data_IF_087080336726
#
_entry.id   IF_087080336726
#
_cell.length_a   1.000
_cell.length_b   1.000
_cell.length_c   1.000
_cell.angle_alpha   90.00
_cell.angle_beta   90.00
_cell.angle_gamma   90.00
#
_symmetry.space_group_name_H-M   'P 1'
#
loop_
_entity.id
_entity.type
_entity.pdbx_description
1 polymer ?
#
# COMPACT_ATOMS: atom_id res chain seq x y z
N UNK A 1 -48.95 3.86 53.98
CA UNK A 1 -50.35 3.86 53.32
C UNK A 1 -49.72 3.03 52.40
N UNK A 2 -50.50 2.03 51.76
CA UNK A 2 -50.16 0.58 50.57
C UNK A 2 -49.73 1.74 49.21
N UNK A 3 -50.48 2.42 48.74
CA UNK A 3 -49.86 3.40 48.08
C UNK A 3 -49.26 3.89 47.36
N UNK A 4 -48.38 4.44 48.59
CA UNK A 4 -46.91 4.92 48.42
C UNK A 4 -46.32 3.90 48.16
N UNK A 5 -46.31 2.80 48.60
CA UNK A 5 -45.49 1.54 48.65
C UNK A 5 -46.02 0.89 46.64
N UNK A 6 -46.84 0.51 46.33
CA UNK A 6 -46.99 1.09 44.75
C UNK A 6 -47.02 2.05 44.29
N UNK A 7 -46.57 3.06 44.19
CA UNK A 7 -45.81 3.80 43.22
C UNK A 7 -44.07 4.01 43.54
N UNK A 8 -43.83 3.46 44.38
CA UNK A 8 -42.71 3.48 44.51
C UNK A 8 -42.19 1.99 43.77
N UNK A 9 -42.71 1.19 44.24
CA UNK A 9 -42.38 -0.27 43.34
C UNK A 9 -42.77 0.42 41.45
N UNK A 10 -43.81 0.93 41.16
CA UNK A 10 -43.88 1.29 39.70
C UNK A 10 -42.62 2.08 39.30
N UNK A 11 -42.55 3.16 39.85
CA UNK A 11 -41.44 4.08 39.66
C UNK A 11 -39.59 3.27 39.41
N UNK A 12 -39.75 2.54 40.45
CA UNK A 12 -38.07 1.14 40.29
C UNK A 12 -38.49 0.62 38.61
N UNK A 13 -39.20 0.13 38.68
CA UNK A 13 -39.50 -0.79 37.60
C UNK A 13 -39.69 -0.22 36.36
N UNK A 14 -39.77 1.04 36.16
CA UNK A 14 -39.79 2.00 34.95
C UNK A 14 -38.45 2.26 35.62
N UNK A 15 -37.95 2.96 36.07
CA UNK A 15 -36.74 2.81 36.22
C UNK A 15 -35.15 1.78 35.70
N UNK A 16 -35.78 0.69 36.37
CA UNK A 16 -35.10 -1.26 35.88
C UNK A 16 -34.95 -0.60 34.42
N UNK A 17 -36.44 -0.65 33.82
CA UNK A 17 -36.40 -0.55 32.51
C UNK A 17 -35.88 0.33 31.61
N UNK A 18 -35.82 1.54 31.91
CA UNK A 18 -35.00 2.63 31.17
C UNK A 18 -34.09 2.17 31.02
N UNK A 19 -32.95 1.16 31.68
CA UNK A 19 -31.99 0.87 31.18
C UNK A 19 -30.60 1.95 31.45
N UNK A 20 -30.70 2.47 33.05
CA UNK A 20 -29.59 3.45 32.74
C UNK A 20 -28.23 3.01 33.07
N UNK A 21 -27.43 3.47 32.05
CA UNK A 21 -26.29 3.14 31.77
C UNK A 21 -25.30 4.61 32.50
N UNK A 22 -24.87 4.09 33.48
CA UNK A 22 -23.35 4.70 34.30
C UNK A 22 -22.16 4.75 33.58
N UNK A 23 -21.54 3.90 32.60
CA UNK A 23 -20.77 3.78 31.95
C UNK A 23 -20.48 4.38 30.60
N UNK A 24 -19.90 5.40 30.29
CA UNK A 24 -20.10 5.12 28.63
C UNK A 24 -19.36 4.31 28.09
N UNK A 25 -19.42 3.18 27.60
CA UNK A 25 -18.71 2.60 27.26
C UNK A 25 -17.71 3.34 25.52
N UNK A 26 -16.40 3.38 25.91
CA UNK A 26 -15.47 4.26 24.70
C UNK A 26 -16.04 3.66 23.35
N UNK A 27 -16.88 4.71 23.14
CA UNK A 27 -16.96 4.70 21.88
C UNK A 27 -15.90 4.51 20.82
N UNK A 28 -15.92 3.29 20.10
CA UNK A 28 -14.87 3.24 19.54
C UNK A 28 -14.24 4.69 18.38
N UNK A 29 -13.19 5.06 19.34
CA UNK A 29 -12.92 6.30 17.83
C UNK A 29 -12.83 6.14 16.65
N UNK A 30 -13.79 6.31 15.79
CA UNK A 30 -13.13 6.24 14.26
C UNK A 30 -11.68 6.86 14.28
N UNK A 31 -11.14 5.28 14.21
CA UNK A 31 -9.84 5.64 13.54
C UNK A 31 -9.96 5.83 12.28
N UNK A 32 -9.23 7.40 12.15
CA UNK A 32 -9.17 8.18 11.01
C UNK A 32 -8.09 6.92 10.57
N UNK A 33 -8.64 6.33 9.11
CA UNK A 33 -8.54 4.87 8.74
C UNK A 33 -6.89 6.07 7.92
N UNK A 34 -5.89 5.78 8.07
CA UNK A 34 -5.02 6.03 6.91
C UNK A 34 -4.55 5.02 6.28
N UNK A 35 -4.78 5.50 4.87
CA UNK A 35 -4.63 4.51 4.20
C UNK A 35 -3.27 4.19 3.22
N UNK A 36 -3.05 3.26 2.95
CA UNK A 36 -1.66 3.36 2.62
C UNK A 36 -1.29 2.26 1.11
N UNK A 37 -1.27 2.54 0.07
CA UNK A 37 -1.63 1.32 -1.16
C UNK A 37 0.35 1.72 -1.53
N UNK A 38 1.13 0.56 -1.56
CA UNK A 38 2.16 0.55 -2.00
C UNK A 38 2.42 0.09 -3.21
N UNK A 39 2.94 0.47 -4.15
CA UNK A 39 3.14 0.33 -5.70
C UNK A 39 4.95 0.00 -5.77
N UNK A 40 4.96 -1.59 -5.58
CA UNK A 40 5.94 -2.26 -5.71
C UNK A 40 6.54 -2.69 -7.37
N UNK A 41 7.37 -2.22 -7.50
CA UNK A 41 8.61 -2.32 -9.00
C UNK A 41 9.40 -3.58 -9.25
N UNK A 42 8.15 -4.56 -10.07
CA UNK A 42 8.48 -5.70 -10.80
C UNK A 42 9.48 -5.77 -12.23
N UNK A 43 9.83 -4.78 -12.55
CA UNK A 43 10.15 -4.32 -13.83
C UNK A 43 11.54 -5.28 -13.69
N UNK A 44 12.32 -5.62 -14.80
CA UNK A 44 13.63 -6.60 -15.24
C UNK A 44 14.90 -5.59 -14.52
N UNK A 45 14.90 -4.53 -14.34
CA UNK A 45 15.70 -3.56 -13.83
C UNK A 45 16.20 -3.55 -12.40
N UNK A 46 14.96 -4.29 -11.57
CA UNK A 46 15.14 -4.59 -10.58
C UNK A 46 15.75 -6.05 -10.03
N UNK A 47 16.47 -6.58 -11.25
CA UNK A 47 17.48 -7.88 -10.74
C UNK A 47 18.46 -6.86 -11.10
N UNK A 48 19.10 -5.87 -11.04
CA UNK A 48 20.34 -5.32 -11.27
C UNK A 48 21.12 -5.59 -9.99
N UNK A 49 22.64 -5.97 -10.22
CA UNK A 49 23.39 -6.53 -8.59
C UNK A 49 24.18 -5.17 -8.29
N UNK A 50 23.57 -3.83 -8.14
CA UNK A 50 24.52 -2.75 -8.00
C UNK A 50 24.05 -2.35 -6.43
N UNK A 51 23.10 -3.10 -5.87
CA UNK A 51 23.20 -3.80 -4.28
C UNK A 51 23.53 -4.99 -4.27
N UNK A 52 23.77 -5.58 -3.59
CA UNK A 52 23.84 -7.04 -2.92
C UNK A 52 22.30 -7.73 -2.24
N UNK A 53 21.70 -8.66 -2.78
CA UNK A 53 22.27 -9.66 -3.80
C UNK A 53 22.11 -8.49 -5.27
N UNK A 54 20.67 -7.99 -4.85
CA UNK A 54 20.04 -7.24 -6.44
C UNK A 54 19.47 -6.02 -5.41
N UNK A 55 18.47 -5.01 -6.04
CA UNK A 55 17.34 -4.29 -6.12
C UNK A 55 16.22 -4.77 -6.00
N UNK A 56 15.94 -6.27 -6.17
CA UNK A 56 14.40 -6.51 -5.55
C UNK A 56 14.47 -7.07 -4.08
N UNK A 57 15.81 -7.46 -3.96
CA UNK A 57 15.65 -8.43 -2.66
C UNK A 57 16.32 -7.00 -1.71
N UNK A 58 16.64 -5.82 -2.02
CA UNK A 58 16.76 -5.13 -0.82
C UNK A 58 15.43 -3.67 -0.99
N UNK A 59 14.31 -4.04 -1.92
CA UNK A 59 13.21 -3.68 -1.92
C UNK A 59 12.22 -4.21 -0.87
N UNK A 60 12.43 -5.58 -1.03
CA UNK A 60 11.99 -6.88 0.08
C UNK A 60 12.11 -6.33 0.94
N UNK A 61 13.12 -6.30 1.23
CA UNK A 61 13.35 -6.25 3.02
C UNK A 61 12.74 -4.95 3.56
N UNK A 62 12.99 -3.92 3.04
CA UNK A 62 12.42 -2.50 3.04
C UNK A 62 10.95 -2.29 3.19
N UNK A 63 10.35 -3.37 1.57
CA UNK A 63 9.03 -3.39 2.29
C UNK A 63 8.54 -4.20 3.47
N UNK A 64 9.21 -5.21 4.14
CA UNK A 64 8.81 -6.02 5.17
C UNK A 64 9.39 -4.95 6.32
N UNK A 65 10.21 -3.99 6.27
CA UNK A 65 10.69 -3.22 7.44
C UNK A 65 9.15 -1.85 7.53
N UNK A 66 8.78 -1.94 6.68
CA UNK A 66 7.60 -0.76 6.34
C UNK A 66 6.44 -1.54 7.12
N UNK A 67 5.78 -2.44 6.17
CA UNK A 67 5.46 -3.52 7.43
C UNK A 67 4.79 -3.65 8.41
N UNK A 68 6.11 -3.82 9.09
CA UNK A 68 6.42 -4.40 10.30
C UNK A 68 6.29 -3.29 11.20
N UNK A 69 6.07 -1.82 10.62
CA UNK A 69 6.18 -0.73 11.36
C UNK A 69 4.85 0.24 11.46
N UNK A 70 3.95 -0.56 10.75
CA UNK A 70 2.32 -0.58 10.64
C UNK A 70 1.70 -1.03 11.42
N UNK A 71 1.37 -0.24 12.45
CA UNK A 71 0.11 -0.55 13.79
C UNK A 71 -0.61 -0.47 13.58
N UNK A 72 -1.39 0.53 12.74
CA UNK A 72 -3.21 0.92 12.50
C UNK A 72 -2.84 1.34 10.93
N UNK A 73 -4.03 1.13 10.55
CA UNK A 73 -4.53 1.94 9.03
C UNK A 73 -4.31 0.42 8.47
N UNK A 74 -5.00 0.77 6.95
CA UNK A 74 -5.09 -0.51 5.97
C UNK A 74 -4.19 -0.46 4.98
N UNK A 75 -3.50 -0.95 4.45
CA UNK A 75 -2.66 -1.15 3.52
C UNK A 75 -3.48 -2.16 2.47
N UNK A 76 -2.89 -1.27 0.80
CA UNK A 76 -2.69 -2.50 -0.11
C UNK A 76 -1.47 -2.95 -0.72
N UNK A 77 -1.35 -3.82 -1.63
CA UNK A 77 0.23 -3.82 -2.08
C UNK A 77 -0.35 -4.29 -3.51
N UNK A 78 0.07 -3.40 -4.90
CA UNK A 78 -0.05 -3.07 -6.13
C UNK A 78 1.27 -3.42 -6.59
N UNK A 79 1.84 -4.10 -7.68
CA UNK A 79 3.11 -4.52 -8.34
C UNK A 79 3.17 -3.91 -9.65
N UNK A 80 4.17 -3.78 -10.22
CA UNK A 80 4.08 -3.61 -11.82
C UNK A 80 5.08 -3.90 -12.63
N UNK A 81 4.86 -4.02 -14.04
CA UNK A 81 6.11 -4.04 -14.91
C UNK A 81 5.29 -3.35 -16.04
N UNK A 82 5.43 -4.37 -17.10
CA UNK A 82 4.53 -3.67 -18.70
C UNK A 82 2.92 -3.65 -18.59
N UNK A 83 2.74 -4.07 -16.94
CA UNK A 83 1.42 -4.17 -16.70
C UNK A 83 1.14 -3.96 -14.97
N UNK A 84 -0.25 -3.63 -14.60
CA UNK A 84 -0.24 -3.55 -13.20
C UNK A 84 -1.54 -4.38 -12.62
N UNK A 85 -0.84 -4.51 -11.49
CA UNK A 85 -1.53 -5.51 -10.81
C UNK A 85 -1.91 -5.30 -9.44
N UNK A 86 -3.37 -5.87 -8.74
CA UNK A 86 -3.06 -5.55 -7.39
C UNK A 86 -3.12 -7.18 -6.81
N UNK A 87 -2.06 -6.65 -5.87
CA UNK A 87 -1.74 -8.40 -4.83
C UNK A 87 -2.88 -8.26 -4.08
N UNK A 88 -2.74 -7.30 -3.19
CA UNK A 88 -4.01 -7.19 -2.34
C UNK A 88 -4.46 -6.04 -2.38
N UNK A 89 -5.86 -6.08 -2.18
CA UNK A 89 -6.93 -4.94 -1.79
C UNK A 89 -6.96 -4.44 -0.37
N UNK A 90 -6.87 -3.37 -0.13
CA UNK A 90 -6.80 -2.58 1.54
C UNK A 90 -7.49 -3.90 2.43
N UNK A 91 -6.35 -3.71 3.36
CA UNK A 91 -6.41 -4.43 4.40
C UNK A 91 -6.26 -4.64 5.92
N UNK A 92 -6.40 -4.84 6.88
CA UNK A 92 -5.58 -4.25 8.27
C UNK A 92 -4.48 -5.95 8.38
N UNK A 93 -4.72 -6.53 7.87
CA UNK A 93 -4.14 -7.74 8.04
C UNK A 93 -2.47 -7.69 6.82
N UNK A 94 -1.74 -6.84 7.32
CA UNK A 94 -0.05 -6.89 7.74
C UNK A 94 0.30 -8.03 7.12
N UNK A 95 0.23 -9.16 8.01
CA UNK A 95 0.80 -10.61 8.35
C UNK A 95 0.69 -11.23 6.80
N UNK A 96 -0.64 -11.02 6.10
CA UNK A 96 -1.15 -11.72 5.23
C UNK A 96 -0.39 -10.98 3.74
N UNK A 97 -0.07 -9.73 4.04
CA UNK A 97 0.71 -9.01 2.85
C UNK A 97 2.15 -9.20 2.64
N UNK A 98 2.66 -9.25 4.24
CA UNK A 98 4.21 -9.80 4.70
C UNK A 98 4.53 -10.94 3.69
N UNK A 99 3.42 -12.49 4.23
CA UNK A 99 3.63 -13.98 3.79
C UNK A 99 3.81 -13.57 1.95
N UNK A 100 2.99 -12.82 1.35
CA UNK A 100 3.07 -12.52 0.02
C UNK A 100 4.39 -12.10 -0.78
N UNK A 101 5.46 -11.28 -0.21
CA UNK A 101 6.47 -10.70 -0.11
C UNK A 101 7.68 -11.51 -0.99
N UNK A 102 8.10 -12.52 -0.16
CA UNK A 102 8.70 -13.32 -0.81
C UNK A 102 8.53 -13.82 -2.33
N UNK A 103 7.58 -14.03 -2.64
CA UNK A 103 6.86 -14.23 -4.21
C UNK A 103 7.20 -13.63 -5.04
N UNK A 104 7.09 -12.07 -5.04
CA UNK A 104 7.33 -10.88 -5.41
C UNK A 104 8.48 -10.90 -6.43
N UNK A 105 8.59 -11.18 -7.63
CA UNK A 105 9.53 -11.40 -8.85
C UNK A 105 9.06 -10.89 -10.13
N UNK A 106 10.21 -10.54 -10.57
CA UNK A 106 9.29 -9.79 -12.24
C UNK A 106 8.97 -11.26 -13.17
N UNK A 107 9.10 -12.41 -12.79
CA UNK A 107 9.58 -13.54 -13.59
C UNK A 107 7.50 -14.09 -13.23
N UNK A 108 6.89 -13.50 -12.46
CA UNK A 108 5.35 -14.18 -12.11
C UNK A 108 4.70 -12.49 -12.76
N UNK A 109 5.19 -11.62 -13.57
CA UNK A 109 4.38 -10.84 -14.27
C UNK A 109 4.30 -11.25 -15.53
N UNK A 110 3.39 -11.23 -16.14
CA UNK A 110 2.58 -11.48 -17.35
C UNK A 110 3.20 -10.54 -18.73
N UNK A 111 3.85 -9.50 -18.63
CA UNK A 111 4.33 -8.36 -19.35
C UNK A 111 5.46 -7.78 -18.57
N UNK A 112 6.54 -7.74 -19.59
CA UNK A 112 7.83 -7.18 -19.49
C UNK A 112 7.84 -5.46 -19.78
N UNK A 113 8.38 -4.60 -19.14
CA UNK A 113 8.17 -3.54 -18.89
C UNK A 113 8.23 -2.84 -17.66
N UNK A 114 8.04 -1.30 -17.44
CA UNK A 114 7.44 -0.23 -16.76
C UNK A 114 6.79 0.74 -16.46
N UNK A 115 5.81 0.50 -16.73
CA UNK A 115 4.47 1.00 -16.51
C UNK A 115 4.07 2.08 -15.06
N UNK A 116 4.72 3.25 -14.17
CA UNK A 116 4.05 3.49 -12.57
C UNK A 116 2.99 4.28 -13.04
N UNK A 117 2.85 4.75 -14.49
CA UNK A 117 1.61 5.61 -14.24
C UNK A 117 -0.18 4.77 -14.16
N UNK A 118 0.07 3.34 -14.89
CA UNK A 118 -1.01 2.49 -14.75
C UNK A 118 -1.04 2.24 -13.45
N UNK A 119 0.08 1.49 -12.84
CA UNK A 119 0.06 1.34 -11.29
C UNK A 119 -0.39 2.51 -10.48
N UNK A 120 0.05 3.54 -10.46
CA UNK A 120 -0.66 4.84 -9.75
C UNK A 120 -2.23 5.21 -9.84
N UNK A 121 -2.54 4.95 -11.11
CA UNK A 121 -3.94 4.52 -11.23
C UNK A 121 -4.96 3.91 -10.90
N UNK A 122 -4.15 2.34 -10.72
CA UNK A 122 -4.70 1.43 -10.01
C UNK A 122 -4.62 1.16 -8.49
N UNK A 123 -3.89 2.37 -8.00
CA UNK A 123 -3.15 2.75 -6.74
C UNK A 123 -4.53 3.74 -5.93
N UNK A 124 -5.01 4.57 -7.14
CA UNK A 124 -5.89 5.91 -6.61
C UNK A 124 -7.30 5.30 -6.46
N UNK A 125 -7.12 4.16 -7.28
CA UNK A 125 -8.66 3.77 -7.37
C UNK A 125 -9.05 3.11 -6.19
N UNK A 126 -8.00 1.86 -5.71
CA UNK A 126 -8.04 1.43 -4.46
C UNK A 126 -8.45 2.29 -3.92
N UNK A 127 -7.89 3.58 -3.60
CA UNK A 127 -7.82 4.62 -2.43
C UNK A 127 -9.46 5.48 -2.53
N UNK A 128 -9.85 5.62 -3.62
CA UNK A 128 -11.25 6.26 -3.70
C UNK A 128 -12.16 5.31 -3.64
N UNK A 129 -12.21 3.93 -3.83
CA UNK A 129 -13.26 3.21 -3.01
C UNK A 129 -13.21 3.07 -1.86
N UNK A 130 -13.20 4.06 -0.61
CA UNK A 130 -12.60 3.73 0.81
C UNK A 130 -13.07 5.49 1.51
N UNK A 131 -13.51 5.28 2.29
CA UNK A 131 -13.85 6.19 2.79
C UNK A 131 -12.54 7.05 4.15
N UNK A 132 -11.58 6.43 3.79
CA UNK A 132 -10.11 7.23 4.61
C UNK A 132 -9.92 8.19 4.05
N UNK A 133 -9.77 9.49 5.49
CA UNK A 133 -9.84 10.92 5.10
C UNK A 133 -8.43 11.32 4.58
N UNK A 134 -7.77 9.98 4.74
CA UNK A 134 -6.31 10.26 4.19
C UNK A 134 -5.85 9.20 3.95
N UNK A 135 -5.36 8.88 2.39
CA UNK A 135 -4.36 8.24 1.55
C UNK A 135 -3.47 8.43 0.68
N UNK A 136 -2.34 7.57 1.02
CA UNK A 136 -1.30 7.76 0.63
C UNK A 136 -0.32 6.83 -0.42
N UNK A 137 0.12 6.94 -1.33
CA UNK A 137 0.73 5.85 -2.40
C UNK A 137 2.16 6.35 -2.29
N UNK A 138 2.69 4.72 -1.40
CA UNK A 138 4.34 4.99 -1.83
C UNK A 138 4.52 4.03 -2.96
N UNK A 139 5.23 4.79 -4.03
CA UNK A 139 6.42 3.83 -5.25
C UNK A 139 7.29 3.79 -4.38
N UNK A 140 7.70 2.23 -4.76
CA UNK A 140 8.90 1.73 -4.65
C UNK A 140 9.77 1.19 -5.76
N UNK A 141 10.33 2.05 -6.56
CA UNK A 141 10.89 2.03 -7.96
C UNK A 141 12.49 2.07 -7.94
N UNK A 142 12.94 1.35 -9.21
CA UNK A 142 14.56 2.09 -9.30
C UNK A 142 14.96 3.24 -10.12
N UNK A 143 13.62 3.68 -10.91
CA UNK A 143 13.70 4.88 -11.78
C UNK A 143 12.20 4.95 -12.36
N UNK A 144 11.70 6.52 -13.05
CA UNK A 144 10.88 6.55 -13.64
C UNK A 144 11.65 6.89 -14.98
N UNK A 145 11.01 6.19 -15.66
CA UNK A 145 12.11 6.62 -17.34
C UNK A 145 11.05 8.23 -18.21
N UNK A 146 11.42 8.93 -17.84
CA UNK A 146 10.93 9.93 -19.11
C UNK A 146 10.08 10.87 -18.11
N UNK A 147 10.22 12.25 -18.87
CA UNK A 147 9.49 13.68 -18.32
C UNK A 147 8.08 13.73 -18.17
N UNK A 148 7.79 12.95 -19.41
CA UNK A 148 6.07 13.08 -19.44
C UNK A 148 5.65 11.57 -18.93
N UNK A 149 6.24 10.61 -17.97
CA UNK A 149 5.76 10.04 -17.43
C UNK A 149 5.65 10.42 -15.77
N UNK A 150 7.10 11.25 -15.32
CA UNK A 150 7.14 12.46 -14.19
C UNK A 150 5.91 13.04 -13.84
N UNK A 151 5.47 13.95 -15.11
CA UNK A 151 4.59 14.65 -15.74
C UNK A 151 3.21 14.33 -15.10
N UNK A 152 2.75 13.44 -16.03
CA UNK A 152 1.39 12.78 -15.91
C UNK A 152 1.21 12.10 -14.51
N UNK A 153 2.28 11.47 -13.20
CA UNK A 153 2.13 11.28 -12.15
C UNK A 153 1.85 12.45 -11.48
N UNK A 154 2.80 13.44 -11.50
CA UNK A 154 2.60 14.40 -10.70
C UNK A 154 0.77 15.39 -10.79
N UNK A 155 0.60 15.28 -11.93
CA UNK A 155 -1.00 15.63 -12.63
C UNK A 155 -1.84 15.25 -11.89
N UNK A 156 -1.62 13.51 -11.77
CA UNK A 156 -2.61 12.62 -10.98
C UNK A 156 -3.23 12.56 -9.73
N UNK A 157 -2.19 13.62 -9.24
CA UNK A 157 -1.92 14.06 -7.33
C UNK A 157 -2.43 15.35 -6.80
N UNK A 158 -2.38 15.64 -8.37
CA UNK A 158 -2.45 17.49 -7.77
C UNK A 158 -3.82 17.86 -7.96
N UNK A 159 -5.24 17.04 -8.46
CA UNK A 159 -6.57 16.50 -8.27
C UNK A 159 -7.02 15.96 -6.97
N UNK A 160 -6.01 15.55 -6.53
CA UNK A 160 -6.48 14.17 -5.27
C UNK A 160 -6.10 14.54 -3.82
N UNK A 161 -6.97 14.77 -2.89
CA UNK A 161 -5.89 15.03 -1.54
C UNK A 161 -4.87 13.66 -1.04
N UNK A 162 -4.63 12.90 -1.74
CA UNK A 162 -3.52 11.93 -1.04
C UNK A 162 -2.29 12.36 -1.43
N UNK A 163 -1.13 11.91 -0.57
CA UNK A 163 0.39 12.08 -0.81
C UNK A 163 0.99 10.77 -1.59
N UNK A 164 1.47 11.30 -2.53
CA UNK A 164 3.03 10.74 -2.89
C UNK A 164 4.02 10.78 -2.34
N UNK A 165 4.75 9.36 -1.85
CA UNK A 165 6.09 9.28 -1.28
C UNK A 165 6.59 7.88 -2.61
N UNK A 166 7.98 8.65 -2.88
CA UNK A 166 8.64 7.78 -3.59
C UNK A 166 9.99 7.61 -3.19
N UNK A 167 9.79 5.72 -3.03
CA UNK A 167 11.26 5.47 -2.62
C UNK A 167 12.22 4.87 -3.28
N UNK A 168 13.61 5.53 -3.99
CA UNK A 168 14.52 5.33 -5.37
C UNK A 168 14.85 3.74 -4.16
N UNK A 169 15.23 3.34 -5.30
CA UNK A 169 16.10 1.93 -5.30
C UNK A 169 16.76 1.75 -6.02
N UNK A 170 18.35 1.37 -5.61
CA UNK A 170 19.35 1.77 -6.71
C UNK A 170 20.73 2.74 -6.66
N UNK A 171 21.26 2.55 -7.33
CA UNK A 171 22.57 3.48 -7.11
C UNK A 171 22.47 4.71 -8.74
N UNK A 172 23.03 5.79 -8.11
CA UNK A 172 23.29 6.60 -9.79
C UNK A 172 23.82 6.14 -10.66
N UNK A 173 24.96 5.09 -10.31
CA UNK A 173 25.49 4.63 -11.56
C UNK A 173 25.11 3.27 -12.23
N UNK A 174 24.39 2.70 -11.33
CA UNK A 174 23.45 1.24 -11.95
C UNK A 174 24.34 0.56 -12.00
N UNK A 175 23.82 -0.77 -12.72
CA UNK A 175 24.48 -2.25 -12.85
C UNK A 175 24.18 -2.73 -14.19
N UNK A 176 24.60 -3.39 -14.98
CA UNK A 176 23.92 -4.09 -15.73
C UNK A 176 23.76 -5.81 -15.39
N UNK A 177 22.68 -5.48 -16.24
CA UNK A 177 21.47 -6.96 -15.73
C UNK A 177 22.46 -8.17 -16.36
N UNK A 178 22.76 -9.10 -15.60
CA UNK A 178 22.82 -10.25 -16.91
C UNK A 178 21.89 -11.49 -16.95
N UNK A 179 21.62 -11.54 -18.26
CA UNK A 179 20.86 -13.33 -18.31
C UNK A 179 21.54 -14.13 -18.36
N UNK A 180 20.50 -15.47 -17.83
CA UNK A 180 20.51 -16.65 -18.06
C UNK A 180 21.90 -17.33 -18.53
N UNK A 181 21.73 -16.84 -19.88
CA UNK A 181 22.69 -17.13 -20.81
C UNK A 181 24.30 -16.49 -21.05
N UNK A 182 24.22 -15.86 -19.92
CA UNK A 182 25.62 -15.05 -19.74
C UNK A 182 25.85 -13.59 -20.12
N UNK A 183 24.90 -13.41 -20.96
CA UNK A 183 24.83 -11.83 -21.87
C UNK A 183 24.47 -11.00 -21.03
N UNK A 184 24.18 -9.53 -21.74
CA UNK A 184 23.67 -8.35 -20.77
C UNK A 184 22.56 -8.27 -21.24
N UNK A 185 21.88 -7.79 -20.61
CA UNK A 185 20.01 -7.66 -21.07
C UNK A 185 20.66 -5.87 -21.37
N UNK A 186 20.29 -5.36 -22.93
CA UNK A 186 20.12 -4.62 -23.55
C UNK A 186 18.72 -3.88 -23.84
N UNK A 187 18.60 -2.56 -24.12
CA UNK A 187 17.57 -1.84 -24.26
C UNK A 187 17.23 -2.01 -25.78
N UNK A 188 16.06 -1.54 -26.27
CA UNK A 188 15.78 -1.72 -28.36
C UNK A 188 17.01 -1.02 -29.09
N UNK A 189 17.73 0.06 -28.14
CA UNK A 189 18.78 0.65 -29.23
C UNK A 189 20.11 -0.53 -28.75
N UNK A 190 20.10 -1.22 -27.74
CA UNK A 190 21.33 -1.76 -27.88
C UNK A 190 22.37 -1.55 -26.77
N UNK A 191 21.78 -0.29 -26.21
CA UNK A 191 22.53 0.10 -24.66
C UNK A 191 22.18 -0.60 -23.54
N UNK A 192 23.17 -0.79 -22.64
CA UNK A 192 23.58 -1.76 -21.38
C UNK A 192 22.66 -1.09 -20.51
#
# INVERSE_FOLDING_TARGET
TPLILLFAAWSLSILALAGPVWEQLPQPVQKKEDALVIVFDLSLSMFAPDHSPNRLDLAKRKLRDILALREEGQTALVVYAGDAHTVTPLTDDVVTIEALVPSLSPNIMPLFGSKPVEAIELAIGLLDGTDASRGKVLLMTDGISGFDEELLITEQFADNDYELLIMGIGTEEGAPIRTNDGNFLTDEAGAL
#
